data_IF_592966968768
#
_entry.id   IF_592966968768
#
_cell.length_a   1.000
_cell.length_b   1.000
_cell.length_c   1.000
_cell.angle_alpha   90.00
_cell.angle_beta   90.00
_cell.angle_gamma   90.00
#
_symmetry.space_group_name_H-M   'P 1'
#
loop_
_entity.id
_entity.type
_entity.pdbx_description
1 polymer ?
#
# COMPACT_ATOMS: atom_id res chain seq x y z
N UNK A 1 -19.65 7.27 -2.16
CA UNK A 1 -19.70 5.39 -2.13
C UNK A 1 -18.09 5.15 -2.81
N UNK A 2 -17.51 4.23 -2.38
CA UNK A 2 -16.41 3.84 -3.21
C UNK A 2 -16.42 3.16 -4.45
N UNK A 3 -15.63 3.37 -5.58
CA UNK A 3 -16.11 3.30 -7.15
C UNK A 3 -14.55 2.64 -7.34
N UNK A 4 -14.69 1.32 -7.59
CA UNK A 4 -13.84 0.60 -8.46
C UNK A 4 -13.65 -0.85 -8.26
N UNK A 5 -12.87 -1.28 -9.30
CA UNK A 5 -12.91 -2.92 -9.28
C UNK A 5 -12.93 -3.67 -8.27
N UNK A 6 -13.70 -5.00 -8.38
CA UNK A 6 -13.43 -5.79 -7.66
C UNK A 6 -13.10 -7.02 -7.73
N UNK A 7 -12.23 -7.21 -8.52
CA UNK A 7 -10.97 -8.21 -8.86
C UNK A 7 -10.40 -7.42 -10.43
N UNK A 8 -8.82 -7.55 -9.96
CA UNK A 8 -7.73 -7.28 -10.63
C UNK A 8 -6.49 -8.56 -11.06
N UNK A 9 -6.44 -8.47 -11.89
CA UNK A 9 -5.31 -9.60 -12.12
C UNK A 9 -3.91 -9.41 -13.30
N UNK A 10 -2.98 -9.87 -13.09
CA UNK A 10 -2.10 -9.26 -13.99
C UNK A 10 -1.23 -10.93 -14.67
N UNK A 11 -2.14 -11.82 -14.95
CA UNK A 11 -2.33 -12.88 -14.86
C UNK A 11 -1.09 -14.04 -14.00
N UNK A 12 -0.37 -13.10 -12.80
CA UNK A 12 0.39 -14.31 -12.02
C UNK A 12 -0.35 -14.14 -10.19
N UNK A 13 -0.86 -12.68 -10.44
CA UNK A 13 -1.39 -12.63 -8.89
C UNK A 13 -2.71 -11.62 -9.16
N UNK A 14 -3.82 -12.00 -9.02
CA UNK A 14 -5.36 -11.37 -8.64
C UNK A 14 -5.52 -11.01 -7.15
N UNK A 15 -6.10 -9.52 -7.23
CA UNK A 15 -6.90 -9.04 -6.28
C UNK A 15 -7.74 -9.54 -6.58
N UNK A 16 -8.64 -9.58 -5.25
CA UNK A 16 -10.21 -9.41 -5.09
C UNK A 16 -10.49 -8.67 -4.02
N UNK A 17 -11.75 -7.59 -3.86
CA UNK A 17 -12.35 -7.05 -3.07
C UNK A 17 -12.86 -7.46 -1.95
N UNK A 18 -12.16 -7.61 -0.90
CA UNK A 18 -12.93 -8.15 0.90
C UNK A 18 -13.54 -7.14 1.58
N UNK A 19 -13.21 -5.70 1.19
CA UNK A 19 -14.17 -4.80 2.10
C UNK A 19 -13.58 -3.52 1.39
N UNK A 20 -14.70 -2.18 1.37
CA UNK A 20 -14.56 -0.85 0.90
C UNK A 20 -15.48 -0.37 2.44
N UNK A 21 -14.50 0.25 2.86
CA UNK A 21 -14.79 1.42 3.94
C UNK A 21 -14.65 2.42 3.87
N UNK A 22 -16.59 3.49 3.80
CA UNK A 22 -16.32 4.82 3.29
C UNK A 22 -15.34 5.68 4.45
N UNK A 23 -15.22 6.86 4.02
CA UNK A 23 -14.89 8.11 4.64
C UNK A 23 -15.69 8.11 6.24
N UNK A 24 -14.89 8.53 7.38
CA UNK A 24 -15.13 8.53 8.93
C UNK A 24 -14.39 9.95 9.08
N UNK A 25 -15.10 10.88 8.34
CA UNK A 25 -15.02 12.61 8.82
C UNK A 25 -14.42 12.77 9.78
N UNK A 26 -15.31 12.28 10.84
CA UNK A 26 -15.32 12.57 12.14
C UNK A 26 -13.97 12.17 12.84
N UNK A 27 -13.36 11.02 12.35
CA UNK A 27 -11.87 10.44 12.47
C UNK A 27 -10.56 11.16 11.63
N UNK A 28 -10.75 11.86 10.67
CA UNK A 28 -9.97 11.81 9.43
C UNK A 28 -9.28 11.18 8.60
N UNK A 29 -10.22 9.80 8.71
CA UNK A 29 -10.25 8.73 8.01
C UNK A 29 -10.82 8.87 6.60
N UNK A 30 -9.70 8.39 5.95
CA UNK A 30 -10.17 8.28 4.55
C UNK A 30 -10.75 6.74 4.08
N UNK A 31 -11.60 6.94 3.35
CA UNK A 31 -12.27 5.72 2.45
C UNK A 31 -10.94 4.82 2.20
N UNK A 32 -11.65 3.11 2.79
CA UNK A 32 -10.37 2.11 2.49
C UNK A 32 -10.87 1.22 1.78
N UNK A 33 -9.53 0.73 0.70
CA UNK A 33 -10.41 -0.64 -0.32
C UNK A 33 -9.32 -1.73 0.54
N UNK A 34 -9.59 -2.98 1.50
CA UNK A 34 -8.63 -4.36 1.04
C UNK A 34 -9.58 -5.29 -0.21
N UNK A 35 -8.30 -5.58 -0.02
CA UNK A 35 -7.80 -6.55 -1.00
C UNK A 35 -7.61 -7.73 -1.03
N UNK A 36 -8.17 -8.89 -0.75
CA UNK A 36 -6.98 -10.06 -0.76
C UNK A 36 -6.07 -10.24 -2.06
N UNK A 37 -5.21 -10.89 -1.62
CA UNK A 37 -4.39 -11.30 -2.76
C UNK A 37 -4.41 -13.16 -2.79
N UNK A 38 -4.27 -13.42 -4.00
CA UNK A 38 -4.26 -14.88 -4.66
C UNK A 38 -3.69 -14.77 -5.37
N UNK A 39 -2.83 -16.09 -6.02
CA UNK A 39 -2.12 -16.34 -7.60
C UNK A 39 -3.17 -16.95 -8.25
N UNK A 40 -3.20 -16.59 -9.61
CA UNK A 40 -4.12 -16.92 -10.60
C UNK A 40 -4.06 -18.05 -10.39
N UNK A 41 -5.49 -18.83 -10.41
CA UNK A 41 -5.44 -20.22 -10.78
C UNK A 41 -5.99 -20.45 -9.38
N UNK A 42 -5.57 -19.85 -8.63
CA UNK A 42 -5.38 -20.89 -6.98
C UNK A 42 -6.47 -20.31 -6.11
N UNK A 43 -7.64 -20.54 -5.16
CA UNK A 43 -8.08 -20.14 -4.67
C UNK A 43 -7.70 -19.75 -2.62
N UNK A 44 -6.37 -20.36 -2.93
CA UNK A 44 -5.56 -19.95 -1.28
C UNK A 44 -5.20 -18.25 -1.62
N UNK A 45 -5.26 -17.96 -0.09
CA UNK A 45 -5.27 -16.22 0.02
C UNK A 45 -3.93 -16.12 0.30
N UNK A 46 -2.54 -15.73 -0.10
CA UNK A 46 -1.61 -15.80 0.32
C UNK A 46 -1.27 -13.98 0.63
N UNK A 47 -1.96 -13.00 0.95
CA UNK A 47 -1.71 -11.80 1.48
C UNK A 47 -3.49 -11.04 1.70
N UNK A 48 -2.90 -9.84 1.98
CA UNK A 48 -3.72 -8.62 1.56
C UNK A 48 -3.53 -7.38 1.11
N UNK A 49 -3.57 -6.27 0.75
CA UNK A 49 -3.33 -4.89 0.60
C UNK A 49 -4.17 -4.12 0.44
N UNK A 50 -3.76 -3.18 1.01
CA UNK A 50 -5.08 -1.93 1.26
C UNK A 50 -4.87 -0.56 0.84
N UNK A 51 -5.69 -0.04 0.08
CA UNK A 51 -5.63 1.53 -0.70
C UNK A 51 -6.39 2.14 0.44
N UNK A 52 -5.56 3.80 1.04
CA UNK A 52 -6.59 4.65 1.47
C UNK A 52 -6.61 5.68 0.63
N UNK A 53 -7.93 6.01 0.24
CA UNK A 53 -7.61 6.90 -0.83
C UNK A 53 -7.99 8.64 0.10
N UNK A 54 -6.78 9.16 0.96
CA UNK A 54 -6.71 10.74 0.97
C UNK A 54 -5.22 10.74 1.30
N UNK A 55 -5.39 12.25 1.34
CA UNK A 55 -3.99 13.30 1.61
C UNK A 55 -4.08 14.27 2.74
N UNK A 56 -4.88 13.57 3.36
CA UNK A 56 -4.48 14.20 5.19
C UNK A 56 -3.56 13.88 5.67
N UNK A 57 -3.57 14.36 7.34
CA UNK A 57 -1.88 13.77 7.72
C UNK A 57 -1.65 12.39 8.62
N UNK A 58 -3.26 11.82 8.55
CA UNK A 58 -2.70 10.31 8.76
C UNK A 58 -2.04 9.52 7.65
N UNK A 59 -1.89 9.85 6.17
CA UNK A 59 -1.59 9.16 5.21
C UNK A 59 -0.14 9.59 5.16
N UNK A 60 0.70 10.23 5.52
CA UNK A 60 2.37 10.87 6.18
C UNK A 60 2.97 9.91 7.18
N UNK A 61 1.98 9.23 7.92
CA UNK A 61 2.00 8.16 9.21
C UNK A 61 2.33 7.07 8.66
N UNK A 62 0.47 6.53 8.25
CA UNK A 62 0.40 5.33 8.09
C UNK A 62 0.76 4.89 6.53
N UNK A 63 0.48 6.35 5.79
CA UNK A 63 0.48 5.72 3.96
C UNK A 63 -0.72 5.53 3.53
N UNK A 64 -0.70 5.68 2.26
CA UNK A 64 -1.98 5.27 1.44
C UNK A 64 -2.36 3.72 1.36
N UNK A 65 -0.71 3.12 0.85
CA UNK A 65 -0.80 1.86 0.86
C UNK A 65 -0.52 0.89 2.00
N UNK A 66 -0.84 -0.28 2.38
CA UNK A 66 -0.42 -1.54 3.50
C UNK A 66 -0.25 -2.59 3.05
N UNK A 67 0.23 -3.25 2.80
CA UNK A 67 0.08 -4.79 2.17
C UNK A 67 0.86 -5.93 3.21
N UNK A 68 0.54 -7.06 3.11
CA UNK A 68 1.24 -8.12 4.05
C UNK A 68 1.27 -9.47 3.07
N UNK A 69 1.90 -10.21 3.00
CA UNK A 69 2.33 -11.61 2.70
C UNK A 69 2.54 -12.52 3.65
N UNK A 70 1.56 -13.77 3.23
CA UNK A 70 1.83 -14.84 4.03
C UNK A 70 3.34 -15.11 4.01
N UNK A 71 4.03 -15.59 5.14
CA UNK A 71 5.47 -15.70 5.60
C UNK A 71 6.05 -17.02 4.25
N UNK A 72 4.87 -17.81 4.24
CA UNK A 72 5.83 -19.05 3.23
C UNK A 72 5.51 -18.66 1.93
N UNK A 73 5.17 -17.73 1.65
CA UNK A 73 4.50 -16.72 0.13
C UNK A 73 5.69 -16.07 -0.22
N UNK A 74 6.57 -15.33 0.89
CA UNK A 74 7.59 -14.31 0.52
C UNK A 74 8.49 -14.08 -0.41
N UNK A 75 9.69 -13.58 -0.61
CA UNK A 75 10.33 -13.87 -1.83
C UNK A 75 10.44 -13.87 -3.27
N UNK A 76 8.75 -13.80 -3.38
CA UNK A 76 8.57 -13.87 -5.09
C UNK A 76 7.48 -12.36 -5.78
N UNK A 77 8.24 -11.56 -4.84
CA UNK A 77 7.93 -10.33 -5.24
C UNK A 77 6.13 -10.00 -5.51
N UNK A 78 5.68 -10.74 -4.94
CA UNK A 78 3.97 -10.57 -5.02
C UNK A 78 3.38 -9.08 -4.56
N UNK A 79 4.34 -8.72 -3.37
CA UNK A 79 3.82 -7.52 -2.67
C UNK A 79 3.61 -6.40 -3.86
N UNK A 80 4.81 -6.75 -4.37
CA UNK A 80 5.00 -5.47 -5.88
C UNK A 80 4.22 -5.62 -6.77
N UNK A 81 3.80 -6.98 -7.04
CA UNK A 81 2.75 -6.94 -8.35
C UNK A 81 1.24 -6.75 -8.01
N UNK A 82 1.00 -6.79 -6.60
CA UNK A 82 0.10 -6.11 -5.77
C UNK A 82 -0.33 -4.65 -5.85
N UNK A 83 0.80 -4.27 -5.27
CA UNK A 83 1.06 -2.78 -5.49
C UNK A 83 0.63 -2.30 -6.92
N UNK A 84 1.18 -2.57 -7.57
CA UNK A 84 1.28 -1.94 -9.16
C UNK A 84 -0.42 -2.68 -9.56
N UNK A 85 -1.41 -3.21 -9.42
CA UNK A 85 -2.50 -3.67 -9.35
C UNK A 85 -3.37 -2.48 -8.71
N UNK A 86 -2.81 -2.40 -7.82
CA UNK A 86 -4.30 -1.20 -6.83
C UNK A 86 -3.99 0.04 -7.27
N UNK A 87 -2.49 0.15 -8.28
CA UNK A 87 -1.79 1.42 -8.54
C UNK A 87 -3.25 1.96 -9.70
N UNK A 88 -3.66 0.75 -10.44
CA UNK A 88 -4.73 1.56 -11.26
C UNK A 88 -6.48 1.60 -10.28
N UNK A 89 -6.69 1.37 -9.00
CA UNK A 89 -7.67 1.98 -8.63
C UNK A 89 -7.49 3.08 -8.09
N UNK A 90 -5.63 3.38 -7.54
CA UNK A 90 -5.63 5.02 -6.88
C UNK A 90 -6.16 5.80 -8.36
N UNK A 91 -4.96 5.46 -9.64
CA UNK A 91 -5.16 6.44 -10.45
C UNK A 91 -7.23 6.46 -10.84
N UNK A 92 -7.95 5.76 -10.70
CA UNK A 92 -9.46 6.34 -10.92
C UNK A 92 -9.49 6.79 -9.87
N UNK A 93 -8.94 7.24 -8.56
CA UNK A 93 -9.76 8.22 -7.62
C UNK A 93 -8.74 9.44 -7.86
N UNK A 94 -7.91 9.59 -9.35
CA UNK A 94 -6.90 10.51 -9.12
C UNK A 94 -6.17 10.63 -8.21
N UNK A 95 -5.57 10.10 -7.35
CA UNK A 95 -4.55 9.57 -6.29
C UNK A 95 -3.23 9.02 -6.59
N UNK A 96 -2.53 10.62 -6.54
CA UNK A 96 -0.68 10.57 -7.21
C UNK A 96 -0.15 11.42 -6.73
N UNK A 97 0.58 11.61 -6.01
CA UNK A 97 1.34 10.54 -5.85
C UNK A 97 0.58 9.63 -4.49
N UNK A 98 0.93 8.20 -4.10
CA UNK A 98 1.24 7.67 -3.35
C UNK A 98 1.98 7.63 -2.11
N UNK A 99 1.55 7.85 -0.92
CA UNK A 99 2.77 7.73 0.08
C UNK A 99 2.42 6.53 0.83
N UNK A 100 3.75 5.82 0.52
CA UNK A 100 4.12 4.48 1.23
C UNK A 100 4.99 4.74 2.31
N UNK A 101 4.68 3.91 3.00
CA UNK A 101 5.79 3.78 4.88
C UNK A 101 6.10 2.43 5.06
N UNK A 102 7.23 2.16 5.43
CA UNK A 102 7.70 0.62 6.31
C UNK A 102 8.65 1.14 7.36
N UNK A 103 8.75 0.54 8.08
CA UNK A 103 10.24 0.04 9.25
C UNK A 103 11.21 0.06 8.08
N UNK A 104 12.45 1.49 9.02
CA UNK A 104 13.54 1.00 8.31
C UNK A 104 14.17 -0.48 8.24
N UNK A 105 13.82 -0.84 9.09
CA UNK A 105 14.78 -2.27 9.72
C UNK A 105 13.84 -3.26 8.30
N UNK A 106 13.03 -3.00 7.63
CA UNK A 106 12.23 -4.46 6.41
C UNK A 106 12.57 -4.14 5.66
N UNK A 107 13.63 -4.48 5.05
CA UNK A 107 14.49 -4.58 3.92
C UNK A 107 13.55 -4.92 2.70
N UNK A 108 12.62 -5.60 3.08
CA UNK A 108 11.74 -6.54 1.90
C UNK A 108 10.60 -5.79 1.92
N UNK A 109 10.33 -4.90 2.57
CA UNK A 109 9.49 -4.05 2.03
C UNK A 109 10.12 -2.87 1.18
N UNK A 110 11.27 -2.03 1.78
CA UNK A 110 12.15 -1.02 0.98
C UNK A 110 12.35 -1.58 -0.01
N UNK A 111 12.67 -2.53 -0.37
CA UNK A 111 12.88 -2.67 -2.00
C UNK A 111 11.50 -3.16 -2.31
N UNK A 112 10.32 -3.59 -2.03
CA UNK A 112 9.16 -3.38 -2.66
C UNK A 112 8.56 -2.08 -3.11
N UNK A 113 9.10 -1.08 -2.15
CA UNK A 113 8.73 0.25 -2.44
C UNK A 113 9.55 0.96 -3.64
N UNK A 114 11.24 0.45 -3.74
CA UNK A 114 12.12 1.04 -4.69
C UNK A 114 12.00 0.24 -6.20
N UNK A 115 11.46 -0.69 -6.00
CA UNK A 115 11.85 -1.39 -7.22
C UNK A 115 10.81 -0.99 -8.64
N UNK A 116 9.70 -0.95 -7.92
CA UNK A 116 8.47 -0.13 -9.11
C UNK A 116 8.69 1.50 -8.78
N UNK A 117 10.39 1.94 -8.35
CA UNK A 117 10.35 3.29 -9.03
C UNK A 117 9.99 4.92 -7.72
N UNK A 118 9.50 4.02 -6.07
CA UNK A 118 9.27 4.97 -5.26
C UNK A 118 10.42 5.71 -4.87
N UNK A 119 10.45 7.15 -4.77
CA UNK A 119 11.40 7.62 -3.95
C UNK A 119 11.62 7.56 -3.01
N UNK A 120 12.00 7.95 -2.10
CA UNK A 120 12.76 7.70 -0.06
C UNK A 120 12.55 9.30 0.22
N UNK A 121 11.35 9.82 0.86
CA UNK A 121 11.95 10.95 0.89
C UNK A 121 12.23 11.09 2.42
N UNK A 122 12.60 10.30 2.92
CA UNK A 122 13.62 10.34 3.93
C UNK A 122 13.01 9.26 5.41
N UNK A 123 13.84 9.43 6.45
CA UNK A 123 13.05 8.41 7.40
C UNK A 123 13.03 9.53 8.44
N UNK A 124 11.30 9.22 8.86
CA UNK A 124 10.55 10.25 10.12
C UNK A 124 10.51 9.52 10.96
N UNK A 125 10.45 10.19 12.32
CA UNK A 125 9.95 10.04 13.69
C UNK A 125 8.74 9.60 13.89
N UNK A 126 8.10 8.68 14.61
CA UNK A 126 6.50 8.59 14.98
C UNK A 126 6.40 9.43 16.19
N UNK A 127 5.42 10.05 15.95
CA UNK A 127 4.98 11.47 16.55
C UNK A 127 4.73 10.26 18.11
N UNK A 128 5.18 10.87 19.57
CA UNK A 128 4.26 10.12 20.78
C UNK A 128 3.07 9.80 20.82
N UNK A 129 2.64 10.77 20.14
CA UNK A 129 0.98 11.29 20.44
C UNK A 129 0.26 10.12 19.12
N UNK A 130 1.17 9.30 17.95
CA UNK A 130 0.32 8.91 17.06
C UNK A 130 0.51 7.39 17.88
N UNK A 131 -1.06 6.54 17.52
CA UNK A 131 -1.18 5.54 17.77
C UNK A 131 0.36 4.18 17.35
N UNK A 132 0.77 4.76 16.41
CA UNK A 132 1.91 3.82 16.37
C UNK A 132 3.19 3.90 17.16
N UNK A 133 2.84 4.83 17.52
CA UNK A 133 4.48 4.79 18.64
C UNK A 133 3.95 3.73 19.95
N UNK A 134 2.34 3.54 20.00
CA UNK A 134 1.94 3.05 21.44
C UNK A 134 2.29 1.71 20.86
N UNK A 135 2.30 1.25 19.49
CA UNK A 135 2.46 -0.02 19.33
C UNK A 135 3.83 -0.67 19.18
N UNK A 136 4.66 0.38 19.52
CA UNK A 136 6.09 0.03 19.31
C UNK A 136 7.05 0.89 18.31
N UNK A 137 6.49 1.33 17.02
CA UNK A 137 7.34 1.99 15.74
C UNK A 137 7.74 3.35 16.66
N UNK A 138 9.12 3.81 16.39
CA UNK A 138 9.44 4.82 16.32
C UNK A 138 9.94 5.30 15.00
N UNK A 139 10.37 4.83 14.19
CA UNK A 139 10.75 5.43 12.81
C UNK A 139 10.29 5.08 11.74
N UNK A 140 9.74 5.51 10.76
CA UNK A 140 9.23 5.05 9.35
C UNK A 140 10.17 5.86 8.19
N UNK A 141 10.89 5.06 7.13
CA UNK A 141 10.68 5.42 6.26
C UNK A 141 9.10 5.99 5.00
N UNK A 142 9.45 6.69 4.68
CA UNK A 142 8.40 7.28 3.73
C UNK A 142 9.01 7.90 1.95
N UNK A 143 7.86 6.88 1.67
CA UNK A 143 8.24 6.99 0.18
C UNK A 143 6.97 7.57 -0.63
N UNK A 144 7.75 8.41 -1.89
CA UNK A 144 6.51 9.12 -2.65
C UNK A 144 6.02 8.02 -4.00
N UNK A 145 5.78 7.58 -4.13
CA UNK A 145 5.46 6.73 -5.33
C UNK A 145 4.57 7.46 -6.60
N UNK A 146 4.59 7.57 -7.73
CA UNK A 146 4.29 7.95 -8.88
C UNK A 146 3.71 6.94 -9.63
N UNK A 147 2.37 6.20 -9.67
CA UNK A 147 1.87 4.65 -10.02
C UNK A 147 1.89 4.51 -12.01
N UNK A 148 1.64 5.98 -12.45
CA UNK A 148 1.32 6.50 -14.08
C UNK A 148 2.77 6.61 -14.87
N UNK A 149 3.88 6.46 -13.74
CA UNK A 149 5.15 7.06 -14.58
C UNK A 149 6.03 5.79 -14.38
N UNK A 150 6.87 5.82 -15.56
CA UNK A 150 7.79 4.58 -15.62
C UNK A 150 8.93 4.90 -14.62
N UNK A 151 9.80 4.30 -14.33
CA UNK A 151 10.89 4.99 -13.12
C UNK A 151 12.05 5.39 -13.83
N UNK A 152 12.28 6.17 -13.34
CA UNK A 152 13.77 7.33 -13.79
C UNK A 152 14.58 5.56 -14.63
N UNK A 153 15.35 6.53 -15.45
CA UNK A 153 16.70 5.38 -15.76
C UNK A 153 17.63 5.75 -15.29
N UNK A 154 18.10 4.94 -14.47
CA UNK A 154 19.00 4.99 -14.17
C UNK A 154 20.85 4.89 -14.44
#
# INVERSE_FOLDING_TARGET
MLDGPTHLSDGVVCLTLEQARPAEPDRDWPPEYRYGIFLEGSSVRVGEIRLRVGRNKEMLQGGNLGYEIAESHRGHHLAERACRLVAEVARHHRLDPLIVTCDPANIASRRTCERPGATLLGVFDVPPEHRMYSEGWRQRCRYEWHPGRSPSPS
#
